data_IF_665050796558
#
_entry.id   IF_665050796558
#
_cell.length_a   1.000
_cell.length_b   1.000
_cell.length_c   1.000
_cell.angle_alpha   90.00
_cell.angle_beta   90.00
_cell.angle_gamma   90.00
#
_symmetry.space_group_name_H-M   'P 1'
#
loop_
_entity.id
_entity.type
_entity.pdbx_description
1 polymer ?
#
# COMPACT_ATOMS: atom_id res chain seq x y z
N UNK A 1 -10.62 -10.66 -42.09
CA UNK A 1 -10.76 -12.04 -42.14
C UNK A 1 -8.78 -12.58 -42.47
N UNK A 2 -8.23 -11.71 -42.44
CA UNK A 2 -6.67 -11.96 -42.72
C UNK A 2 -5.32 -11.20 -42.10
N UNK A 3 -6.02 -10.39 -41.51
CA UNK A 3 -4.91 -9.29 -40.86
C UNK A 3 -4.82 -9.18 -39.38
N UNK A 4 -5.45 -9.85 -38.41
CA UNK A 4 -5.80 -9.53 -37.31
C UNK A 4 -5.47 -10.70 -36.46
N UNK A 5 -5.10 -11.57 -36.86
CA UNK A 5 -5.20 -13.24 -36.52
C UNK A 5 -3.38 -13.93 -35.88
N UNK A 6 -2.49 -12.93 -35.93
CA UNK A 6 -1.14 -12.81 -35.81
C UNK A 6 -0.39 -12.61 -34.18
N UNK A 7 -1.18 -12.31 -33.10
CA UNK A 7 -0.63 -11.57 -32.09
C UNK A 7 -1.63 -12.14 -30.95
N UNK A 8 -2.06 -13.52 -31.11
CA UNK A 8 -2.84 -14.29 -29.62
C UNK A 8 -2.35 -15.60 -30.04
N UNK A 9 -1.51 -16.05 -29.29
CA UNK A 9 -0.88 -17.24 -29.31
C UNK A 9 -0.26 -17.48 -27.89
N UNK A 10 -0.30 -17.88 -27.03
CA UNK A 10 0.48 -18.71 -25.90
C UNK A 10 0.67 -17.69 -24.92
N UNK A 11 -0.09 -17.78 -23.98
CA UNK A 11 -0.21 -19.20 -22.56
C UNK A 11 -1.48 -19.36 -22.10
N UNK A 12 -1.25 -21.15 -21.77
CA UNK A 12 -2.27 -21.14 -20.73
C UNK A 12 -1.68 -21.81 -19.86
N UNK A 13 -2.51 -21.68 -18.36
CA UNK A 13 -2.55 -21.94 -17.20
C UNK A 13 -3.86 -22.34 -16.95
N UNK A 14 -4.76 -23.09 -16.97
CA UNK A 14 -4.64 -24.61 -16.00
C UNK A 14 -4.98 -24.38 -14.18
N UNK A 15 -6.10 -23.79 -13.99
CA UNK A 15 -6.11 -25.25 -12.52
C UNK A 15 -7.95 -25.44 -12.49
N UNK A 16 -8.75 -25.25 -13.05
CA UNK A 16 -10.00 -26.07 -12.00
C UNK A 16 -9.59 -26.59 -11.16
N UNK A 17 -10.01 -26.33 -9.70
CA UNK A 17 -10.14 -27.24 -8.58
C UNK A 17 -11.48 -27.08 -8.12
N UNK A 18 -12.33 -27.54 -7.83
CA UNK A 18 -13.36 -27.79 -7.35
C UNK A 18 -12.75 -28.40 -5.68
N UNK A 19 -13.49 -27.95 -4.71
CA UNK A 19 -13.63 -28.43 -3.24
C UNK A 19 -14.04 -27.60 -2.22
N UNK A 20 -15.37 -27.61 -1.82
CA UNK A 20 -16.03 -28.40 -0.80
C UNK A 20 -15.61 -27.66 0.61
N UNK A 21 -16.48 -27.09 1.56
CA UNK A 21 -16.90 -27.27 2.71
C UNK A 21 -15.92 -28.06 3.61
N UNK A 22 -15.33 -27.72 4.53
CA UNK A 22 -15.43 -28.65 5.69
C UNK A 22 -14.74 -27.86 7.12
N UNK A 23 -16.03 -27.67 7.79
CA UNK A 23 -15.81 -27.42 9.14
C UNK A 23 -14.49 -27.57 9.53
N UNK A 24 -13.42 -27.28 10.28
CA UNK A 24 -12.88 -27.76 11.67
C UNK A 24 -12.49 -26.96 12.78
N UNK A 25 -12.75 -27.23 14.32
CA UNK A 25 -12.47 -26.39 15.01
C UNK A 25 -11.41 -25.61 15.52
N UNK A 26 -11.17 -24.74 16.28
CA UNK A 26 -10.01 -24.35 17.06
C UNK A 26 -9.24 -25.00 17.89
N UNK A 27 -8.35 -25.43 17.77
CA UNK A 27 -6.97 -25.53 18.77
C UNK A 27 -5.36 -24.42 18.03
N UNK A 28 -5.30 -24.22 19.43
CA UNK A 28 -4.18 -23.72 20.29
C UNK A 28 -3.22 -24.19 19.40
N UNK A 29 -1.93 -23.76 18.52
CA UNK A 29 -0.36 -24.24 18.53
C UNK A 29 0.49 -23.13 18.84
N UNK A 30 0.90 -23.00 19.68
CA UNK A 30 1.92 -22.90 20.08
C UNK A 30 3.29 -22.92 18.84
N UNK A 31 3.78 -21.41 18.56
CA UNK A 31 4.94 -21.06 17.90
C UNK A 31 6.13 -22.58 17.84
N UNK A 32 6.19 -22.76 17.23
CA UNK A 32 7.70 -24.06 17.11
C UNK A 32 8.96 -23.56 16.34
N UNK A 33 8.93 -22.02 16.88
CA UNK A 33 10.54 -21.36 16.27
C UNK A 33 11.38 -21.86 17.76
N UNK A 34 11.78 -22.80 18.46
CA UNK A 34 12.91 -22.96 19.56
C UNK A 34 13.28 -24.78 19.12
N UNK A 35 13.82 -24.80 17.90
CA UNK A 35 14.75 -26.02 17.67
C UNK A 35 16.21 -25.64 16.58
N UNK A 36 16.92 -24.82 16.70
CA UNK A 36 17.96 -24.34 16.38
C UNK A 36 18.99 -23.85 17.34
N UNK A 37 19.94 -24.58 18.27
CA UNK A 37 20.55 -24.70 19.05
C UNK A 37 21.55 -23.57 19.08
N UNK A 38 21.31 -22.45 18.61
CA UNK A 38 22.43 -21.58 18.16
C UNK A 38 21.71 -20.23 18.64
N UNK A 39 22.15 -19.56 20.33
CA UNK A 39 21.45 -18.48 20.61
C UNK A 39 22.01 -17.40 19.68
N UNK A 40 20.55 -15.94 19.99
CA UNK A 40 20.78 -14.99 19.20
C UNK A 40 21.98 -14.51 18.76
N UNK A 41 22.45 -13.87 17.43
CA UNK A 41 23.93 -13.65 17.67
C UNK A 41 24.11 -12.18 18.65
N UNK A 42 22.90 -11.51 18.87
CA UNK A 42 22.84 -10.34 19.85
C UNK A 42 23.46 -10.93 21.14
N UNK A 43 22.76 -12.36 22.06
CA UNK A 43 23.40 -12.97 22.66
C UNK A 43 24.92 -13.57 23.03
N UNK A 44 25.24 -13.77 21.86
CA UNK A 44 26.51 -13.97 21.24
C UNK A 44 27.65 -13.04 22.23
N UNK A 45 27.09 -11.86 21.52
CA UNK A 45 28.27 -10.52 21.21
C UNK A 45 28.49 -10.28 22.61
N UNK A 46 27.02 -9.80 23.31
CA UNK A 46 27.22 -9.68 24.62
C UNK A 46 27.50 -10.69 25.74
N UNK A 47 27.76 -11.98 25.36
CA UNK A 47 28.44 -12.63 26.37
C UNK A 47 29.65 -13.24 26.28
N UNK A 48 30.27 -12.63 24.72
CA UNK A 48 32.09 -12.16 24.35
C UNK A 48 32.48 -11.70 25.29
N UNK A 49 31.05 -10.13 25.47
CA UNK A 49 32.11 -8.97 25.78
C UNK A 49 32.31 -9.09 27.13
N UNK A 50 31.78 -9.79 27.79
CA UNK A 50 31.25 -10.33 29.11
C UNK A 50 32.57 -11.55 29.29
N UNK A 51 32.82 -12.07 28.64
CA UNK A 51 33.63 -13.15 29.13
C UNK A 51 34.66 -13.02 28.55
N UNK A 52 35.11 -12.01 27.94
CA UNK A 52 36.74 -11.70 27.72
C UNK A 52 36.70 -10.76 28.84
N UNK A 53 36.19 -10.47 29.93
CA UNK A 53 36.38 -9.63 30.91
C UNK A 53 36.80 -10.76 32.20
N UNK A 54 35.79 -11.40 32.32
CA UNK A 54 35.56 -12.75 33.24
C UNK A 54 36.77 -14.02 32.88
N UNK A 55 36.08 -14.19 31.97
CA UNK A 55 37.47 -15.49 31.77
C UNK A 55 37.92 -15.23 29.91
N UNK A 56 38.82 -14.79 29.87
CA UNK A 56 39.72 -14.40 28.48
C UNK A 56 39.82 -15.82 27.93
N UNK A 57 40.27 -17.19 28.42
CA UNK A 57 40.32 -18.55 28.18
C UNK A 57 39.04 -19.02 27.38
N UNK A 58 37.98 -18.90 28.01
CA UNK A 58 36.70 -19.28 27.52
C UNK A 58 36.12 -18.29 26.40
N UNK A 59 36.39 -17.24 26.08
CA UNK A 59 35.94 -16.20 25.59
C UNK A 59 36.85 -16.45 24.11
N UNK A 60 38.04 -16.80 24.37
CA UNK A 60 39.23 -17.05 22.91
C UNK A 60 38.85 -18.57 22.44
N UNK A 61 38.22 -19.54 23.47
CA UNK A 61 37.14 -20.99 22.61
C UNK A 61 36.10 -20.72 22.26
N UNK A 62 35.16 -19.99 22.65
CA UNK A 62 33.70 -19.70 22.06
C UNK A 62 33.81 -18.86 20.50
N UNK A 63 34.94 -17.54 20.65
CA UNK A 63 34.92 -17.10 19.21
C UNK A 63 35.67 -17.81 18.14
N UNK A 64 36.66 -19.43 18.97
CA UNK A 64 37.60 -19.70 18.10
C UNK A 64 36.11 -20.91 17.25
N UNK A 65 35.11 -21.32 18.35
CA UNK A 65 34.07 -22.21 17.74
C UNK A 65 33.49 -20.87 16.71
N UNK A 66 32.59 -20.00 16.89
CA UNK A 66 32.28 -19.07 15.92
C UNK A 66 32.72 -18.77 14.75
N UNK A 67 34.40 -18.50 14.73
CA UNK A 67 34.94 -18.78 13.26
C UNK A 67 35.02 -19.91 12.62
N UNK A 68 34.95 -20.89 13.10
CA UNK A 68 35.07 -22.18 12.80
C UNK A 68 34.02 -22.84 11.92
N UNK A 69 32.88 -22.15 13.14
CA UNK A 69 31.38 -22.79 12.12
C UNK A 69 30.96 -21.86 10.71
N UNK A 70 31.79 -21.23 10.97
CA UNK A 70 31.44 -19.58 9.68
C UNK A 70 29.86 -19.09 10.01
N UNK A 71 29.43 -18.29 9.09
CA UNK A 71 28.35 -17.40 8.77
C UNK A 71 27.81 -16.18 9.45
N UNK A 72 26.55 -15.50 9.17
CA UNK A 72 26.24 -14.58 9.51
C UNK A 72 26.19 -14.05 11.00
N UNK A 73 26.67 -14.77 11.70
CA UNK A 73 27.00 -14.47 13.26
C UNK A 73 27.99 -14.13 13.60
N UNK A 74 28.68 -14.75 12.51
CA UNK A 74 30.44 -14.04 13.27
C UNK A 74 30.17 -12.63 12.07
N UNK A 75 29.95 -12.76 10.71
CA UNK A 75 29.94 -11.14 10.55
C UNK A 75 29.46 -10.03 11.27
N UNK A 76 27.56 -10.40 11.71
CA UNK A 76 27.53 -9.78 12.47
C UNK A 76 27.93 -9.18 14.16
N UNK A 77 28.96 -10.26 14.52
CA UNK A 77 29.74 -9.80 15.44
C UNK A 77 30.93 -8.56 15.20
N UNK A 78 31.54 -9.14 14.25
CA UNK A 78 32.64 -8.06 13.52
C UNK A 78 32.17 -6.91 13.08
N UNK A 79 30.87 -6.77 12.51
CA UNK A 79 29.87 -5.52 12.32
C UNK A 79 30.02 -4.67 13.53
N UNK A 80 30.14 -4.87 14.54
CA UNK A 80 29.15 -4.70 16.30
C UNK A 80 31.11 -4.07 16.73
N UNK A 81 32.36 -4.60 16.37
CA UNK A 81 33.41 -4.31 17.32
C UNK A 81 34.02 -3.27 16.63
N UNK A 82 33.48 -2.43 15.65
CA UNK A 82 34.07 -0.88 15.34
C UNK A 82 33.74 -0.16 16.33
N UNK A 83 33.21 -0.25 17.48
CA UNK A 83 32.55 1.04 18.35
C UNK A 83 34.97 1.10 19.53
N UNK A 84 34.85 2.18 19.85
CA UNK A 84 35.84 2.28 20.65
C UNK A 84 36.04 1.38 21.93
N UNK A 85 34.72 1.09 21.87
CA UNK A 85 34.69 0.56 23.27
C UNK A 85 35.32 -0.98 23.69
N UNK A 86 35.45 -1.36 22.25
CA UNK A 86 35.99 -2.89 22.20
C UNK A 86 37.06 -3.60 21.96
N UNK A 87 37.72 -2.43 22.14
CA UNK A 87 39.09 -2.63 22.25
C UNK A 87 40.43 -4.03 23.31
N UNK A 88 39.05 -4.53 24.60
CA UNK A 88 39.82 -5.57 24.48
C UNK A 88 39.30 -6.88 24.10
N UNK A 89 37.82 -6.25 23.26
CA UNK A 89 37.19 -8.27 22.43
C UNK A 89 38.23 -8.22 21.30
N UNK A 90 38.71 -7.03 20.81
CA UNK A 90 39.59 -6.58 19.82
C UNK A 90 41.05 -7.75 19.67
N UNK A 91 41.64 -7.43 20.96
CA UNK A 91 43.15 -8.10 21.34
C UNK A 91 42.42 -9.68 21.56
N UNK A 92 41.54 -10.00 22.08
CA UNK A 92 40.68 -10.84 22.30
C UNK A 92 41.26 -11.74 20.66
N UNK A 93 40.40 -11.44 19.72
CA UNK A 93 39.97 -11.88 18.45
C UNK A 93 41.63 -11.95 17.90
N UNK A 94 42.56 -10.68 17.68
CA UNK A 94 43.55 -10.76 17.44
C UNK A 94 44.56 -11.56 17.87
N UNK A 95 44.56 -11.81 19.06
CA UNK A 95 45.27 -12.74 19.61
C UNK A 95 45.36 -14.42 19.65
N UNK A 96 43.73 -14.87 19.43
CA UNK A 96 43.26 -15.85 18.48
C UNK A 96 43.86 -16.32 17.02
N UNK A 97 43.72 -15.71 16.42
CA UNK A 97 44.11 -15.38 15.13
C UNK A 97 45.68 -15.33 14.75
N UNK A 98 46.25 -15.13 16.47
CA UNK A 98 47.71 -14.84 15.32
C UNK A 98 48.46 -16.02 14.83
N UNK A 99 48.17 -17.39 15.04
CA UNK A 99 48.88 -17.97 14.93
C UNK A 99 47.79 -19.44 13.70
N UNK A 100 46.19 -18.64 13.59
CA UNK A 100 45.39 -19.40 12.95
C UNK A 100 45.90 -19.55 11.25
N UNK A 101 45.92 -21.01 10.61
CA UNK A 101 45.73 -20.69 9.48
C UNK A 101 44.76 -20.00 8.51
N UNK A 102 44.02 -19.58 8.84
CA UNK A 102 42.73 -18.86 8.54
C UNK A 102 42.43 -17.68 8.66
N UNK A 103 43.72 -17.18 9.40
CA UNK A 103 43.48 -15.66 9.55
C UNK A 103 43.56 -14.76 8.66
N UNK A 104 43.46 -15.25 7.17
CA UNK A 104 43.68 -13.72 5.95
C UNK A 104 41.79 -13.68 5.98
N UNK A 105 41.22 -14.93 6.75
CA UNK A 105 39.60 -14.68 6.33
C UNK A 105 38.79 -13.37 7.02
N UNK A 106 39.91 -13.05 8.12
CA UNK A 106 39.79 -11.70 8.55
C UNK A 106 40.56 -10.43 8.61
N UNK A 107 41.43 -10.64 8.24
CA UNK A 107 42.54 -9.73 7.45
C UNK A 107 41.74 -8.12 7.13
N UNK A 108 41.00 -8.02 6.98
CA UNK A 108 40.13 -7.01 6.61
C UNK A 108 39.39 -6.38 7.69
N UNK A 109 39.07 -7.00 8.74
CA UNK A 109 38.70 -6.20 10.26
C UNK A 109 39.83 -5.82 10.81
N UNK A 110 40.67 -7.07 11.01
CA UNK A 110 42.22 -6.50 11.42
C UNK A 110 42.59 -5.43 11.16
N UNK A 111 42.57 -5.27 10.10
CA UNK A 111 43.19 -3.69 9.28
C UNK A 111 42.45 -2.53 9.60
N UNK A 112 41.01 -2.54 9.47
CA UNK A 112 40.26 -1.19 9.80
C UNK A 112 40.40 -1.04 11.10
N UNK A 113 40.80 -2.34 12.13
CA UNK A 113 40.56 -2.01 13.22
C UNK A 113 42.16 -1.30 13.96
N UNK A 114 43.27 -1.71 13.21
CA UNK A 114 44.70 -1.25 13.33
C UNK A 114 44.37 0.13 13.44
N UNK A 115 43.48 0.73 12.00
CA UNK A 115 43.64 2.13 12.03
C UNK A 115 42.86 3.06 13.12
N UNK A 116 41.98 2.39 13.73
CA UNK A 116 41.46 2.89 14.54
C UNK A 116 41.53 2.71 16.15
N UNK A 117 42.61 1.97 16.02
CA UNK A 117 42.28 1.26 17.42
C UNK A 117 43.34 2.09 18.68
N UNK A 118 42.73 2.76 19.27
CA UNK A 118 43.45 3.61 20.56
C UNK A 118 44.67 3.05 21.67
N UNK A 119 44.32 1.45 21.98
CA UNK A 119 44.48 0.72 22.66
C UNK A 119 46.01 -0.06 21.88
N UNK A 120 47.04 0.43 22.79
CA UNK A 120 48.77 0.32 22.77
C UNK A 120 48.54 -1.66 22.55
N UNK A 121 48.11 -2.19 23.44
CA UNK A 121 48.35 -3.66 23.73
C UNK A 121 47.23 -4.19 22.76
N UNK A 122 46.18 -3.98 22.13
CA UNK A 122 45.08 -4.48 21.12
C UNK A 122 46.09 -4.30 19.79
N UNK A 123 46.27 -3.00 19.80
CA UNK A 123 46.95 -2.37 18.52
C UNK A 123 48.57 -3.03 17.95
N UNK A 124 49.19 -3.47 19.10
CA UNK A 124 50.03 -4.77 18.89
C UNK A 124 50.13 -5.97 18.88
N UNK A 125 48.65 -6.92 19.07
CA UNK A 125 48.23 -7.43 18.58
C UNK A 125 47.55 -7.78 17.58
N UNK A 126 46.73 -7.03 16.84
CA UNK A 126 46.15 -6.91 15.81
C UNK A 126 47.37 -6.96 14.38
N UNK A 127 48.58 -6.28 14.97
CA UNK A 127 49.58 -6.36 14.03
C UNK A 127 50.54 -7.22 14.10
N UNK A 128 50.31 -8.23 15.09
CA UNK A 128 50.89 -9.76 15.28
C UNK A 128 50.03 -10.24 14.41
N UNK A 129 48.82 -10.23 14.57
CA UNK A 129 48.12 -11.09 13.29
C UNK A 129 48.00 -11.19 12.14
N UNK A 130 48.12 -9.74 11.75
CA UNK A 130 48.45 -9.76 10.37
C UNK A 130 49.77 -9.88 10.04
N UNK A 131 50.89 -9.93 10.95
CA UNK A 131 52.13 -10.22 10.00
C UNK A 131 51.92 -11.85 9.04
N UNK A 132 52.39 -11.77 7.72
CA UNK A 132 52.40 -11.93 6.95
C UNK A 132 51.01 -12.76 6.16
N UNK A 133 50.23 -11.55 6.21
CA UNK A 133 48.90 -11.82 5.43
C UNK A 133 49.55 -10.52 4.44
N UNK A 134 48.85 -10.82 3.20
CA UNK A 134 48.93 -10.44 1.61
C UNK A 134 47.61 -9.23 2.04
N UNK A 135 48.45 -8.19 1.87
CA UNK A 135 47.37 -6.71 2.10
C UNK A 135 46.60 -6.55 1.26
N UNK A 136 46.70 -6.84 -0.24
CA UNK A 136 46.05 -6.53 -1.10
C UNK A 136 44.75 -7.39 -1.11
N UNK A 137 44.80 -8.21 -0.38
CA UNK A 137 43.69 -9.30 -0.47
C UNK A 137 43.20 -8.76 0.48
N UNK A 138 43.25 -8.07 1.73
CA UNK A 138 42.29 -7.69 3.11
C UNK A 138 41.58 -6.01 2.94
N UNK A 139 41.97 -5.32 1.85
CA UNK A 139 41.02 -4.08 1.21
C UNK A 139 40.23 -4.52 0.02
N UNK A 140 40.60 -5.34 -0.74
CA UNK A 140 39.67 -6.15 -1.69
C UNK A 140 38.50 -7.29 -1.59
N UNK A 141 39.06 -7.61 -0.04
CA UNK A 141 37.74 -8.69 0.74
C UNK A 141 37.08 -7.71 1.77
N UNK A 142 37.70 -6.37 2.36
CA UNK A 142 36.61 -5.54 3.03
C UNK A 142 35.46 -4.79 2.52
N UNK A 143 35.90 -4.73 0.95
CA UNK A 143 34.77 -3.90 -0.42
C UNK A 143 34.44 -5.10 -1.12
N UNK A 144 34.51 -6.52 -0.78
CA UNK A 144 33.80 -7.68 -1.46
C UNK A 144 32.54 -7.52 0.22
N UNK A 145 33.11 -7.46 1.29
CA UNK A 145 32.25 -7.83 2.34
C UNK A 145 31.13 -6.26 2.38
N UNK A 146 31.56 -5.41 2.26
CA UNK A 146 30.56 -3.97 1.92
C UNK A 146 29.16 -4.36 1.08
N UNK A 147 30.37 -4.39 -0.46
CA UNK A 147 29.18 -4.49 -1.31
C UNK A 147 28.00 -6.03 -0.98
N UNK A 148 28.51 -6.87 -0.60
CA UNK A 148 27.70 -8.10 0.10
C UNK A 148 26.81 -7.83 0.86
N UNK A 149 26.86 -6.89 1.80
CA UNK A 149 26.31 -6.14 3.31
C UNK A 149 25.46 -5.58 2.24
N UNK A 150 25.87 -4.71 1.32
CA UNK A 150 24.87 -3.10 0.83
C UNK A 150 23.69 -4.33 -0.03
N UNK A 151 24.14 -5.04 -1.24
CA UNK A 151 23.42 -5.57 -1.64
C UNK A 151 22.14 -6.59 -1.50
N UNK A 152 22.47 -7.10 -0.08
CA UNK A 152 21.51 -7.68 0.76
C UNK A 152 20.52 -7.01 1.60
N UNK A 153 21.19 -5.81 1.95
CA UNK A 153 20.63 -4.40 2.46
C UNK A 153 19.36 -4.44 1.16
N UNK A 154 19.79 -4.00 0.35
CA UNK A 154 18.75 -3.49 -1.13
C UNK A 154 17.79 -4.69 -0.91
N UNK A 155 18.02 -6.03 -1.12
CA UNK A 155 17.68 -6.83 -1.77
C UNK A 155 16.42 -7.44 -0.99
N UNK A 156 16.41 -6.66 0.66
CA UNK A 156 15.30 -6.62 1.45
C UNK A 156 14.28 -5.83 1.49
N UNK A 157 15.18 -4.56 1.49
CA UNK A 157 14.47 -3.46 1.27
C UNK A 157 13.41 -3.67 0.11
N UNK A 158 13.70 -3.71 -1.74
CA UNK A 158 13.26 -3.99 -2.56
C UNK A 158 12.17 -4.80 -2.04
N UNK A 159 12.64 -6.36 -1.87
CA UNK A 159 11.31 -7.57 -1.33
C UNK A 159 10.55 -6.75 -0.63
N UNK A 160 10.62 -6.07 0.59
CA UNK A 160 9.45 -5.55 1.31
C UNK A 160 8.73 -4.86 0.66
N UNK A 161 9.49 -3.41 -0.36
CA UNK A 161 8.38 -2.40 -1.14
C UNK A 161 7.82 -3.05 -2.22
N UNK A 162 7.82 -4.36 -2.60
CA UNK A 162 7.58 -5.28 -3.30
C UNK A 162 5.87 -5.79 -3.05
N UNK A 163 6.45 -6.32 -1.85
CA UNK A 163 5.13 -6.76 -0.86
C UNK A 163 3.81 -5.92 -0.89
N UNK A 164 4.54 -4.44 -0.03
CA UNK A 164 3.84 -3.53 0.43
C UNK A 164 3.20 -3.23 -0.98
N UNK A 165 3.53 -3.21 -2.42
CA UNK A 165 3.36 -2.35 -3.47
C UNK A 165 1.95 -4.12 -3.97
N UNK A 166 2.49 -4.91 -3.90
CA UNK A 166 1.39 -5.98 -4.27
C UNK A 166 -0.08 -5.82 -3.10
N UNK A 167 0.30 -5.27 -1.96
CA UNK A 167 -1.41 -5.01 -0.93
C UNK A 167 -1.97 -4.17 -1.45
N UNK A 168 -1.08 -3.21 -1.86
CA UNK A 168 -2.00 -1.87 -2.64
C UNK A 168 -2.56 -2.11 -3.78
N UNK A 169 -2.06 -2.35 -4.34
CA UNK A 169 -2.70 -3.49 -5.30
C UNK A 169 -3.49 -4.38 -5.87
N UNK A 170 -3.96 -5.29 -4.61
CA UNK A 170 -5.05 -6.03 -4.13
C UNK A 170 -6.03 -4.93 -3.63
N UNK A 171 -5.53 -3.97 -2.61
CA UNK A 171 -6.80 -3.30 -2.04
C UNK A 171 -7.08 -2.05 -3.13
N UNK A 172 -6.49 -1.74 -4.29
CA UNK A 172 -7.04 -0.75 -5.29
C UNK A 172 -8.26 -1.82 -6.17
N UNK A 173 -8.14 -3.02 -7.06
CA UNK A 173 -8.47 -4.01 -7.12
C UNK A 173 -10.15 -4.07 -6.62
N UNK A 174 -9.54 -4.32 -5.14
CA UNK A 174 -10.99 -4.60 -4.34
C UNK A 174 -11.50 -3.00 -4.19
N UNK A 175 -11.10 -1.81 -4.75
CA UNK A 175 -11.90 -0.53 -4.20
C UNK A 175 -12.61 -0.60 -5.96
N UNK A 176 -11.95 -0.75 -6.41
CA UNK A 176 -12.37 -0.67 -8.05
C UNK A 176 -13.97 -1.98 -8.03
N UNK A 177 -14.33 -2.80 -7.77
CA UNK A 177 -15.39 -3.41 -7.08
C UNK A 177 -16.57 -2.93 -6.98
N UNK A 178 -16.12 -1.51 -6.04
CA UNK A 178 -16.95 -0.53 -4.93
C UNK A 178 -17.74 0.26 -6.02
N UNK A 179 -17.41 0.44 -7.65
CA UNK A 179 -17.46 1.65 -8.74
C UNK A 179 -18.76 0.68 -9.25
N UNK A 180 -19.53 1.32 -9.66
CA UNK A 180 -20.92 0.84 -10.60
C UNK A 180 -20.18 -0.34 -12.09
N UNK A 181 -20.51 -1.25 -11.59
CA UNK A 181 -20.06 -2.49 -12.92
C UNK A 181 -20.89 -2.33 -13.69
N UNK A 182 -21.79 -1.77 -13.47
CA UNK A 182 -23.68 -1.49 -14.60
C UNK A 182 -23.66 -0.29 -14.48
N UNK A 183 -24.26 0.23 -15.63
CA UNK A 183 -25.53 1.02 -15.32
C UNK A 183 -26.84 0.73 -16.06
N UNK A 184 -27.44 0.77 -14.56
CA UNK A 184 -28.77 0.52 -15.35
C UNK A 184 -29.53 1.06 -16.39
N UNK A 185 -30.34 0.70 -17.07
CA UNK A 185 -30.99 1.57 -18.37
C UNK A 185 -32.26 2.52 -17.86
N UNK A 186 -31.89 3.88 -17.90
CA UNK A 186 -32.77 4.81 -17.54
C UNK A 186 -33.56 5.45 -18.68
N UNK A 187 -35.21 5.19 -18.94
CA UNK A 187 -35.77 5.73 -19.99
C UNK A 187 -35.80 7.77 -20.20
N UNK A 188 -34.98 7.72 -21.17
CA UNK A 188 -34.37 9.35 -21.55
C UNK A 188 -33.83 9.89 -20.51
N UNK A 189 -32.78 9.13 -20.07
CA UNK A 189 -31.46 9.42 -19.18
C UNK A 189 -30.17 8.67 -19.77
N UNK A 190 -29.06 9.85 -20.36
CA UNK A 190 -27.98 8.85 -20.70
C UNK A 190 -27.23 9.37 -19.74
N UNK A 191 -26.56 8.42 -19.21
CA UNK A 191 -25.67 9.12 -17.88
C UNK A 191 -23.92 8.07 -17.97
N UNK A 192 -23.53 8.71 -17.15
CA UNK A 192 -21.45 7.88 -17.26
C UNK A 192 -21.03 8.41 -15.45
N UNK A 193 -19.98 7.08 -15.46
CA UNK A 193 -19.48 7.61 -14.16
C UNK A 193 -17.58 7.30 -14.49
N UNK A 194 -16.92 8.15 -14.32
CA UNK A 194 -15.56 7.98 -14.25
C UNK A 194 -14.81 8.08 -13.36
N UNK A 195 -14.25 7.26 -12.85
CA UNK A 195 -13.12 7.56 -11.52
C UNK A 195 -11.68 7.45 -12.14
N UNK A 196 -10.79 8.54 -11.78
CA UNK A 196 -9.25 8.13 -12.10
C UNK A 196 -8.71 8.60 -10.55
N UNK A 197 -8.17 7.66 -9.97
CA UNK A 197 -7.44 8.24 -8.56
C UNK A 197 -6.02 8.71 -8.88
N UNK A 198 -5.85 9.50 -8.13
CA UNK A 198 -4.53 10.14 -7.93
C UNK A 198 -3.25 8.80 -7.14
N UNK A 199 -3.70 8.44 -6.54
CA UNK A 199 -3.15 7.08 -6.40
C UNK A 199 -3.38 6.01 -6.49
N UNK A 200 -2.84 4.66 -5.74
CA UNK A 200 -2.87 3.48 -5.65
C UNK A 200 -4.35 2.91 -5.64
N UNK A 201 -4.85 4.06 -4.24
CA UNK A 201 -6.29 4.00 -3.45
C UNK A 201 -6.28 5.55 -3.02
N UNK A 202 -8.31 5.91 -3.38
CA UNK A 202 -8.47 6.90 -3.15
C UNK A 202 -9.84 6.97 -2.26
N UNK A 203 -10.21 8.37 -1.60
CA UNK A 203 -11.20 8.92 -0.95
C UNK A 203 -12.63 8.89 -2.00
N UNK A 204 -12.39 9.48 -3.42
CA UNK A 204 -13.78 9.62 -4.04
C UNK A 204 -14.76 8.45 -4.34
N UNK A 205 -15.80 8.30 -4.14
CA UNK A 205 -16.57 7.70 -4.08
C UNK A 205 -18.03 7.79 -5.53
N UNK A 206 -18.08 7.00 -5.81
CA UNK A 206 -19.80 7.69 -6.75
C UNK A 206 -20.40 5.89 -7.27
N UNK A 207 -21.25 6.27 -7.50
CA UNK A 207 -22.71 5.28 -7.72
C UNK A 207 -24.26 5.35 -7.88
N UNK A 208 -24.61 4.49 -8.73
CA UNK A 208 -25.83 4.26 -9.63
C UNK A 208 -26.88 3.14 -9.07
N UNK A 209 -27.97 3.93 -7.77
CA UNK A 209 -28.39 2.72 -7.09
C UNK A 209 -29.87 2.57 -7.84
N UNK A 210 -30.10 0.93 -8.71
CA UNK A 210 -31.15 1.03 -9.19
C UNK A 210 -32.46 1.02 -7.93
N UNK A 211 -33.44 1.85 -8.01
CA UNK A 211 -34.46 2.30 -6.76
C UNK A 211 -36.04 1.64 -7.31
N UNK A 212 -37.20 1.84 -6.52
CA UNK A 212 -38.17 0.79 -6.61
C UNK A 212 -38.67 2.15 -7.10
N UNK A 213 -39.62 1.50 -9.14
CA UNK A 213 -40.46 2.37 -9.65
C UNK A 213 -40.07 2.68 -11.07
N UNK A 214 -38.53 2.25 -10.83
CA UNK A 214 -37.36 2.41 -11.79
C UNK A 214 -36.55 3.49 -11.61
N UNK A 215 -36.58 4.35 -10.42
CA UNK A 215 -36.11 5.50 -10.26
C UNK A 215 -33.95 4.93 -10.09
N UNK A 216 -33.56 5.86 -9.86
CA UNK A 216 -32.26 5.86 -10.13
C UNK A 216 -32.09 6.72 -9.08
N UNK A 217 -31.08 6.29 -8.01
CA UNK A 217 -30.21 6.79 -6.58
C UNK A 217 -28.90 6.86 -7.75
N UNK A 218 -28.63 8.27 -7.37
CA UNK A 218 -26.78 9.31 -7.77
C UNK A 218 -25.97 9.48 -6.52
N UNK A 219 -25.36 8.89 -6.06
CA UNK A 219 -24.23 9.50 -5.26
C UNK A 219 -22.90 9.81 -5.75
N UNK A 220 -22.61 10.75 -5.33
CA UNK A 220 -21.34 10.82 -5.57
C UNK A 220 -20.44 11.46 -3.70
N UNK A 221 -19.32 11.55 -3.75
CA UNK A 221 -18.43 11.52 -2.44
C UNK A 221 -17.47 11.39 -2.19
N UNK A 222 -16.79 12.19 -1.47
CA UNK A 222 -15.45 12.27 -0.71
C UNK A 222 -14.83 11.97 0.30
N UNK A 223 -14.34 11.15 0.80
CA UNK A 223 -13.78 10.53 2.27
C UNK A 223 -12.72 11.39 2.43
N UNK A 224 -12.38 11.81 3.79
CA UNK A 224 -11.38 12.55 4.69
C UNK A 224 -9.97 11.35 4.86
N UNK A 225 -8.91 11.82 3.81
CA UNK A 225 -7.58 11.20 3.90
C UNK A 225 -7.67 10.33 3.27
N UNK A 226 -6.52 9.59 2.85
CA UNK A 226 -6.17 8.67 1.83
C UNK A 226 -5.51 7.13 2.20
N UNK A 227 -5.30 6.51 1.28
CA UNK A 227 -4.72 4.72 1.23
C UNK A 227 -5.87 4.39 1.85
N UNK A 228 -5.83 3.08 2.28
CA UNK A 228 -6.73 2.00 2.22
C UNK A 228 -7.30 2.46 3.67
N UNK A 229 -7.29 3.08 4.42
CA UNK A 229 -8.14 3.67 5.58
C UNK A 229 -9.40 4.58 4.99
N UNK A 230 -9.45 5.19 4.01
CA UNK A 230 -10.49 5.76 3.13
C UNK A 230 -10.85 5.37 2.13
N UNK A 231 -10.31 4.38 1.48
CA UNK A 231 -11.20 3.33 1.00
C UNK A 231 -11.92 2.15 1.74
N UNK A 232 -11.75 1.72 3.30
CA UNK A 232 -12.58 0.88 3.56
C UNK A 232 -14.07 1.72 3.92
N UNK A 233 -13.32 3.32 4.87
CA UNK A 233 -14.89 4.18 5.09
C UNK A 233 -15.61 4.24 3.25
N UNK A 234 -15.13 4.16 2.28
CA UNK A 234 -15.87 4.14 0.99
C UNK A 234 -16.50 2.82 1.13
N UNK A 235 -15.84 1.93 1.34
CA UNK A 235 -16.52 0.61 1.10
C UNK A 235 -18.06 0.22 2.40
N UNK A 236 -17.53 1.62 3.36
CA UNK A 236 -18.79 1.40 4.65
C UNK A 236 -19.59 2.20 3.80
N UNK A 237 -19.52 3.20 3.31
CA UNK A 237 -20.24 4.32 3.14
C UNK A 237 -21.10 3.51 2.16
N UNK A 238 -20.65 2.90 0.93
CA UNK A 238 -21.37 2.12 -0.26
C UNK A 238 -22.30 1.21 0.25
N UNK A 239 -22.18 0.06 1.23
CA UNK A 239 -22.56 -1.18 1.72
C UNK A 239 -23.92 -0.60 2.45
N UNK A 240 -23.77 0.73 3.38
CA UNK A 240 -24.55 1.44 3.77
C UNK A 240 -25.96 2.11 2.80
N UNK A 241 -25.18 2.66 1.94
CA UNK A 241 -26.41 3.32 0.97
C UNK A 241 -26.84 2.22 0.43
N UNK A 242 -26.43 1.70 -0.34
CA UNK A 242 -27.34 -0.02 -1.17
C UNK A 242 -28.30 -0.82 0.20
N UNK A 243 -27.87 -0.62 0.75
CA UNK A 243 -28.56 -1.32 1.57
C UNK A 243 -29.92 -0.79 2.38
N UNK A 244 -29.75 0.46 2.08
CA UNK A 244 -31.28 0.98 2.84
C UNK A 244 -31.66 2.34 1.74
N UNK A 245 -31.15 2.11 0.47
CA UNK A 245 -31.74 3.25 -0.63
C UNK A 245 -33.14 2.39 -1.52
N UNK A 246 -33.02 1.23 -1.21
CA UNK A 246 -34.24 0.27 -1.64
C UNK A 246 -35.40 0.61 -0.78
N UNK A 247 -35.32 0.78 0.80
CA UNK A 247 -36.00 0.38 2.13
C UNK A 247 -36.69 1.80 2.67
N UNK A 248 -35.68 3.01 2.23
CA UNK A 248 -35.62 4.54 2.72
C UNK A 248 -36.56 5.52 1.66
N UNK A 249 -37.87 5.95 2.05
CA UNK A 249 -38.26 6.54 0.43
C UNK A 249 -37.60 7.50 0.53
N UNK A 250 -37.83 8.53 1.97
CA UNK A 250 -37.39 10.10 2.07
C UNK A 250 -35.54 10.28 2.03
N UNK A 251 -34.82 11.00 1.24
CA UNK A 251 -33.43 10.85 1.13
C UNK A 251 -33.04 11.71 2.26
N UNK A 252 -33.46 12.39 3.20
CA UNK A 252 -32.78 13.20 4.61
C UNK A 252 -33.26 12.28 4.99
N UNK A 253 -33.88 11.30 5.72
CA UNK A 253 -34.10 9.97 6.57
C UNK A 253 -32.77 8.94 5.92
N UNK A 254 -32.63 8.61 4.91
CA UNK A 254 -31.82 7.50 3.95
C UNK A 254 -30.27 8.52 4.74
N UNK A 255 -30.04 9.24 4.34
CA UNK A 255 -28.64 10.21 4.56
C UNK A 255 -28.82 10.01 6.53
N UNK A 256 -29.44 10.44 6.93
CA UNK A 256 -29.29 10.44 8.37
C UNK A 256 -28.94 9.06 8.79
N UNK A 257 -29.53 7.92 8.85
CA UNK A 257 -29.16 6.79 8.76
C UNK A 257 -28.02 6.12 8.33
N UNK A 258 -27.72 6.61 6.98
CA UNK A 258 -26.50 6.43 6.52
C UNK A 258 -24.80 6.57 7.56
N UNK A 259 -25.03 7.94 7.82
CA UNK A 259 -24.21 8.83 8.38
C UNK A 259 -24.38 7.89 9.94
N UNK A 260 -25.16 7.71 10.15
CA UNK A 260 -25.15 6.86 12.04
C UNK A 260 -24.47 5.33 11.94
N UNK A 261 -24.94 4.51 11.05
CA UNK A 261 -23.96 3.26 9.99
C UNK A 261 -22.81 3.88 10.23
N UNK A 262 -22.29 4.87 9.37
CA UNK A 262 -20.56 5.39 8.65
C UNK A 262 -20.18 5.76 10.08
N UNK A 263 -20.89 6.45 10.70
CA UNK A 263 -20.19 7.15 12.21
C UNK A 263 -19.81 5.81 13.33
N UNK A 264 -20.63 5.15 13.22
CA UNK A 264 -19.97 3.97 14.33
C UNK A 264 -19.34 2.70 13.66
N UNK A 265 -19.51 2.54 12.50
CA UNK A 265 -17.89 1.64 11.67
C UNK A 265 -17.03 2.48 11.25
N UNK A 266 -16.05 3.91 11.82
CA UNK A 266 -15.41 4.77 11.45
C UNK A 266 -14.78 5.44 12.80
N UNK A 267 -13.73 5.37 12.90
CA UNK A 267 -12.76 6.01 13.74
C UNK A 267 -13.35 7.80 14.02
N UNK A 268 -13.21 8.36 15.43
CA UNK A 268 -13.46 9.74 15.67
C UNK A 268 -13.05 10.90 14.95
N UNK A 269 -11.71 10.62 14.05
CA UNK A 269 -11.04 11.84 13.39
C UNK A 269 -11.09 11.19 11.54
N UNK A 270 -12.52 10.82 10.98
CA UNK A 270 -12.68 10.69 9.92
C UNK A 270 -13.66 10.94 9.57
N UNK A 271 -14.30 11.88 8.47
CA UNK A 271 -15.67 12.43 7.88
C UNK A 271 -15.14 12.07 6.58
N UNK A 272 -16.65 12.06 5.91
CA UNK A 272 -17.26 11.55 4.65
C UNK A 272 -18.15 12.95 4.19
N UNK A 273 -18.07 13.35 2.95
CA UNK A 273 -19.14 14.09 2.41
C UNK A 273 -19.68 13.56 1.15
N UNK A 274 -20.90 13.89 1.00
CA UNK A 274 -21.73 13.13 0.04
C UNK A 274 -22.51 14.03 -0.35
N UNK A 275 -23.55 13.81 -1.71
CA UNK A 275 -24.19 14.05 -2.77
C UNK A 275 -24.70 12.74 -3.32
N UNK A 276 -25.84 13.10 -2.78
CA UNK A 276 -27.43 12.18 -3.26
C UNK A 276 -28.53 12.57 -3.89
N UNK A 277 -28.92 11.84 -4.99
CA UNK A 277 -29.64 11.84 -5.52
C UNK A 277 -30.72 11.17 -6.02
N UNK A 278 -32.04 11.29 -6.33
CA UNK A 278 -33.33 10.12 -6.86
C UNK A 278 -33.57 11.26 -8.09
N UNK A 279 -33.76 9.86 -9.12
CA UNK A 279 -33.94 10.45 -10.66
C UNK A 279 -35.41 9.78 -10.66
N UNK A 280 -36.41 10.20 -10.79
CA UNK A 280 -37.19 9.93 -11.33
C UNK A 280 -37.88 9.72 -12.81
N UNK A 281 -37.70 8.74 -13.55
CA UNK A 281 -38.31 8.82 -15.48
C UNK A 281 -39.58 9.13 -15.62
N UNK A 282 -40.46 8.83 -14.70
CA UNK A 282 -41.54 9.09 -15.30
C UNK A 282 -42.43 10.76 -15.11
N UNK A 283 -41.63 11.41 -14.14
CA UNK A 283 -41.90 12.77 -13.81
C UNK A 283 -40.80 13.39 -14.39
N UNK A 284 -39.43 12.94 -14.31
CA UNK A 284 -38.14 14.00 -15.32
C UNK A 284 -37.40 14.24 -14.03
N UNK A 285 -38.10 14.52 -12.85
CA UNK A 285 -37.56 15.04 -11.23
C UNK A 285 -36.39 14.65 -10.92
N UNK A 286 -35.95 15.36 -9.95
CA UNK A 286 -34.12 15.46 -9.45
C UNK A 286 -34.43 15.65 -8.15
N UNK A 287 -34.92 14.98 -7.09
CA UNK A 287 -34.74 14.85 -5.65
C UNK A 287 -33.58 14.49 -4.92
N UNK A 288 -32.83 15.55 -4.12
CA UNK A 288 -31.19 15.47 -3.92
C UNK A 288 -31.30 16.12 -2.21
N UNK A 289 -29.97 15.98 -1.81
CA UNK A 289 -29.78 16.09 -0.54
C UNK A 289 -28.02 16.41 -0.47
N UNK A 290 -27.44 17.45 -0.15
CA UNK A 290 -26.05 17.42 -0.17
C UNK A 290 -25.44 17.42 1.01
N UNK A 291 -25.08 16.61 1.90
CA UNK A 291 -23.76 16.13 3.00
C UNK A 291 -22.51 16.78 3.09
N UNK A 292 -23.01 18.24 2.37
CA UNK A 292 -21.53 18.85 3.13
C UNK A 292 -20.97 18.44 1.47
N UNK A 293 -20.73 17.81 0.47
CA UNK A 293 -19.92 18.06 -0.69
C UNK A 293 -20.16 19.19 -1.40
N UNK A 294 -19.13 19.42 -2.48
CA UNK A 294 -19.51 20.51 -3.15
C UNK A 294 -20.55 20.38 -4.18
N UNK A 295 -21.54 21.39 -4.17
CA UNK A 295 -22.37 21.54 -4.60
C UNK A 295 -22.07 21.07 -6.39
N UNK A 296 -23.23 20.56 -7.02
CA UNK A 296 -22.78 19.67 -8.63
C UNK A 296 -23.29 20.81 -9.11
N UNK A 297 -22.83 20.90 -10.74
CA UNK A 297 -22.91 21.74 -11.50
C UNK A 297 -23.99 21.23 -11.99
N UNK A 298 -25.56 22.00 -13.05
CA UNK A 298 -26.23 21.68 -13.67
C UNK A 298 -26.21 22.21 -15.09
N UNK A 299 -25.65 22.16 -16.47
CA UNK A 299 -25.39 23.13 -17.67
C UNK A 299 -26.98 22.69 -18.57
N UNK A 300 -27.25 24.26 -18.68
CA UNK A 300 -28.82 23.85 -19.67
C UNK A 300 -28.15 24.64 -20.82
N UNK A 301 -28.75 24.22 -22.21
CA UNK A 301 -28.03 24.85 -22.98
C UNK A 301 -29.28 25.50 -24.39
N UNK A 302 -29.32 26.68 -23.66
CA UNK A 302 -30.89 27.51 -24.14
C UNK A 302 -30.46 28.29 -25.22
N UNK A 303 -30.70 27.67 -26.95
CA UNK A 303 -30.51 28.83 -28.24
C UNK A 303 -29.29 29.54 -28.07
N UNK A 304 -27.99 28.61 -27.82
CA UNK A 304 -26.64 29.69 -27.94
C UNK A 304 -25.89 30.17 -26.54
N UNK A 305 -26.51 29.79 -25.98
CA UNK A 305 -25.97 30.25 -24.26
C UNK A 305 -26.11 29.22 -23.28
N UNK A 306 -25.21 28.92 -22.55
CA UNK A 306 -25.06 28.10 -21.45
C UNK A 306 -25.09 28.31 -20.26
N UNK A 307 -27.01 28.18 -19.92
CA UNK A 307 -26.63 28.24 -17.82
C UNK A 307 -25.98 27.72 -17.33
N UNK A 308 -25.50 27.80 -16.02
CA UNK A 308 -24.69 27.23 -15.17
C UNK A 308 -25.78 27.33 -13.68
N UNK A 309 -25.90 26.05 -13.58
CA UNK A 309 -27.04 26.00 -12.19
C UNK A 309 -26.40 25.53 -11.17
N UNK A 310 -26.09 25.53 -10.26
CA UNK A 310 -25.46 25.18 -8.47
C UNK A 310 -26.31 24.39 -7.55
N UNK A 311 -26.37 23.17 -7.62
CA UNK A 311 -27.34 22.62 -6.72
C UNK A 311 -26.73 23.14 -4.85
N UNK A 312 -26.85 24.07 -4.74
CA UNK A 312 -26.12 24.26 -3.25
C UNK A 312 -27.47 24.30 -2.17
N UNK A 313 -27.08 23.88 -0.92
CA UNK A 313 -28.22 24.06 -0.04
C UNK A 313 -28.21 25.11 0.57
N UNK A 314 -29.24 25.51 0.58
CA UNK A 314 -29.55 26.29 2.24
C UNK A 314 -30.34 26.04 2.55
N UNK A 315 -29.54 24.75 4.14
CA UNK A 315 -30.11 24.19 4.99
C UNK A 315 -30.87 22.66 4.33
N UNK A 316 -30.45 21.44 4.74
CA UNK A 316 -30.99 20.71 4.62
C UNK A 316 -32.65 20.13 3.66
N UNK A 317 -32.41 20.98 2.86
CA UNK A 317 -34.03 21.37 1.86
C UNK A 317 -34.40 20.82 0.91
N UNK A 318 -35.04 19.87 0.81
CA UNK A 318 -35.66 19.43 -0.48
C UNK A 318 -35.80 20.26 -1.47
N UNK A 319 -34.90 19.87 -2.62
CA UNK A 319 -35.11 20.62 -3.88
C UNK A 319 -35.39 19.84 -5.27
N UNK A 320 -36.57 20.42 -6.17
CA UNK A 320 -37.16 19.27 -6.98
C UNK A 320 -36.96 20.16 -8.35
N UNK A 321 -36.29 19.64 -9.45
CA UNK A 321 -36.22 19.92 -11.10
C UNK A 321 -36.93 19.62 -11.33
N UNK A 322 -37.95 20.37 -11.90
CA UNK A 322 -37.93 19.70 -13.36
C UNK A 322 -37.34 20.24 -14.74
N UNK A 323 -37.18 18.63 -15.50
CA UNK A 323 -35.98 18.50 -16.46
C UNK A 323 -36.84 18.73 -17.91
N UNK A 324 -37.89 19.43 -18.34
CA UNK A 324 -39.03 19.27 -20.12
C UNK A 324 -37.83 19.70 -20.72
N UNK A 325 -36.52 20.17 -20.82
CA UNK A 325 -36.15 20.32 -22.04
C UNK A 325 -34.29 20.49 -21.58
N UNK A 326 -33.62 19.51 -22.47
CA UNK A 326 -31.92 19.45 -22.59
C UNK A 326 -30.93 19.05 -21.54
N UNK A 327 -29.98 18.21 -22.06
CA UNK A 327 -28.68 17.92 -21.66
C UNK A 327 -28.22 18.65 -20.28
N UNK A 328 -28.19 17.20 -19.34
CA UNK A 328 -27.41 17.95 -18.62
C UNK A 328 -25.99 17.20 -18.00
N UNK A 329 -24.80 17.57 -17.69
CA UNK A 329 -24.26 17.37 -17.51
C UNK A 329 -23.54 17.49 -15.75
N UNK A 330 -23.02 16.17 -15.33
CA UNK A 330 -22.31 16.65 -13.87
C UNK A 330 -20.93 16.48 -14.00
N UNK A 331 -20.68 17.57 -13.23
CA UNK A 331 -18.76 17.41 -12.76
C UNK A 331 -18.57 17.52 -11.06
N UNK A 332 -18.06 16.81 -10.63
CA UNK A 332 -17.48 16.78 -9.14
C UNK A 332 -16.01 16.48 -9.45
N UNK A 333 -14.75 17.15 -9.15
CA UNK A 333 -13.42 17.07 -9.04
C UNK A 333 -12.81 18.33 -8.18
N UNK A 334 -12.04 17.60 -7.09
CA UNK A 334 -11.18 18.14 -6.20
C UNK A 334 -9.85 17.92 -6.70
N UNK A 335 -9.40 17.26 -8.15
CA UNK A 335 -8.35 17.31 -8.57
C UNK A 335 -8.27 18.29 -10.16
N UNK A 336 -6.93 18.89 -10.02
CA UNK A 336 -6.16 19.46 -10.51
C UNK A 336 -6.64 18.87 -12.27
N UNK A 337 -7.05 19.82 -13.20
CA UNK A 337 -7.21 19.48 -14.68
C UNK A 337 -5.92 20.14 -15.27
N UNK A 338 -5.65 19.08 -15.96
CA UNK A 338 -4.79 19.08 -17.23
C UNK A 338 -5.84 18.24 -18.02
N UNK A 339 -5.29 19.72 -19.27
CA UNK A 339 -6.37 19.31 -20.11
C UNK A 339 -5.90 18.42 -21.75
N UNK A 340 -6.61 17.41 -21.80
CA UNK A 340 -5.95 16.65 -22.94
C UNK A 340 -6.94 16.66 -23.98
N UNK A 341 -6.17 17.21 -25.02
CA UNK A 341 -5.85 17.73 -26.49
C UNK A 341 -6.86 16.70 -27.15
N UNK A 342 -6.84 15.17 -27.11
CA UNK A 342 -7.79 14.13 -27.61
C UNK A 342 -8.49 13.41 -27.43
N UNK A 343 -9.70 14.24 -26.70
CA UNK A 343 -11.23 14.65 -26.70
C UNK A 343 -11.94 15.24 -27.60
N UNK A 344 -12.02 14.76 -28.83
CA UNK A 344 -12.45 15.58 -29.26
C UNK A 344 -13.98 15.03 -29.41
N UNK A 345 -14.56 16.70 -28.96
CA UNK A 345 -16.13 17.08 -29.34
C UNK A 345 -16.49 16.51 -30.59
N UNK A 346 -17.04 15.35 -30.62
CA UNK A 346 -17.55 14.73 -31.71
C UNK A 346 -19.54 15.22 -31.93
N UNK A 347 -19.72 16.31 -31.97
CA UNK A 347 -21.45 16.73 -32.67
C UNK A 347 -21.06 15.80 -33.95
N UNK A 348 -21.92 14.75 -33.86
CA UNK A 348 -21.99 14.10 -35.32
C UNK A 348 -23.98 14.17 -35.18
N UNK A 349 -24.49 15.10 -36.29
CA UNK A 349 -25.54 15.02 -36.75
C UNK A 349 -26.19 13.88 -36.89
N UNK A 350 -26.60 13.35 -36.69
CA UNK A 350 -27.98 12.32 -37.49
C UNK A 350 -29.42 12.37 -37.12
N UNK A 351 -29.84 13.42 -37.55
CA UNK A 351 -31.56 13.20 -37.97
C UNK A 351 -31.95 11.73 -38.21
N UNK A 352 -32.54 11.45 -37.02
CA UNK A 352 -33.25 9.97 -37.59
C UNK A 352 -35.21 10.72 -37.05
N UNK A 353 -36.34 10.72 -38.14
CA UNK A 353 -37.05 11.03 -38.10
C UNK A 353 -37.94 9.87 -37.28
N UNK A 354 -39.28 9.96 -36.26
CA UNK A 354 -40.04 9.29 -35.42
C UNK A 354 -40.65 7.83 -36.46
N UNK A 355 -40.26 6.99 -35.96
CA UNK A 355 -41.65 6.16 -35.34
C UNK A 355 -41.67 6.20 -33.97
#
# INVERSE_FOLDING_TARGET
MAALERLRGAVRSTNAVSRSSTCWKTEERHSNYARSGIPPAELVCERLRRLAVEDPREARKTFLQLFNSGGSALERLLGQLSSPADGRLRHLVASALRNNRDKERLAPYLIAWHEIETDEFAKRAIASALDGVKTVSAAQTALAQEVARLTTAIGREMAQRERLNRELEIARELQEHLFPQRLPPVPGLDYCGQYRPAREVGGDYYDFVELPGGRLGIAVGDVSGKGVGAALMVASLEASLRALASVVQDPADLMGRVNSLVCQASSSNRYATLFYAEYDPATRRLMYVNAGHNPPVVLRSSAGSCQVLRLRDEEWGRREIDRTRQDVSWASSSGRYEADPGCRTGVRNRRFSAR
#
